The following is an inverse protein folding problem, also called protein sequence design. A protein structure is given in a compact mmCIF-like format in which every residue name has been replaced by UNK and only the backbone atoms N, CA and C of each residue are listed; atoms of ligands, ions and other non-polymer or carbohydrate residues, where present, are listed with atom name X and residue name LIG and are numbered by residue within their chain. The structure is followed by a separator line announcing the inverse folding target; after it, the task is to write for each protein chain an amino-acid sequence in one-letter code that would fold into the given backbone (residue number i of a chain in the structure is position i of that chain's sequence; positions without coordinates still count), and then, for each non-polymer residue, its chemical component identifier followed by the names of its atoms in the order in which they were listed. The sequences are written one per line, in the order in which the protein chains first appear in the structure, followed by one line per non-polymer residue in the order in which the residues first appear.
data_IF_702525962711
#
_entry.id   IF_702525962711
#
_cell.length_a   1.000
_cell.length_b   1.000
_cell.length_c   1.000
_cell.angle_alpha   90.00
_cell.angle_beta   90.00
_cell.angle_gamma   90.00
#
_symmetry.space_group_name_H-M   'P 1'
#
loop_
_entity.id
_entity.type
_entity.pdbx_description
1 polymer ?
#
# COMPACT_ATOMS: atom_id res chain seq x y z
N UNK A 1 25.01 -23.67 77.46
CA UNK A 1 23.95 -24.01 77.15
C UNK A 1 23.12 -22.68 75.96
N UNK A 2 22.60 -22.62 74.27
CA UNK A 2 22.42 -23.80 74.26
C UNK A 2 23.01 -24.43 72.69
N UNK A 3 22.19 -25.46 72.14
CA UNK A 3 23.15 -25.55 70.70
C UNK A 3 21.23 -25.21 70.06
N UNK A 4 21.94 -24.60 68.22
CA UNK A 4 20.97 -24.63 67.42
C UNK A 4 21.67 -25.51 65.80
N UNK A 5 20.75 -26.42 66.29
CA UNK A 5 20.94 -27.62 65.04
C UNK A 5 20.57 -27.07 63.54
N UNK A 6 21.42 -27.06 62.72
CA UNK A 6 20.65 -26.88 60.90
C UNK A 6 21.23 -28.13 60.30
N UNK A 7 19.89 -28.77 59.58
CA UNK A 7 20.42 -29.83 58.91
C UNK A 7 20.91 -29.57 57.81
N UNK A 8 21.54 -30.65 56.99
CA UNK A 8 21.43 -31.83 55.61
C UNK A 8 20.73 -30.41 54.37
N UNK A 9 21.61 -29.99 53.43
CA UNK A 9 20.83 -29.54 52.74
C UNK A 9 21.52 -31.26 51.44
N UNK A 10 20.63 -31.61 50.51
CA UNK A 10 20.73 -32.84 49.74
C UNK A 10 21.79 -32.16 48.26
N UNK A 11 22.83 -32.90 47.80
CA UNK A 11 23.29 -32.97 46.65
C UNK A 11 22.40 -32.49 45.62
N UNK A 12 22.75 -31.53 44.54
CA UNK A 12 22.28 -31.39 42.95
C UNK A 12 22.77 -32.39 42.14
N UNK A 13 23.37 -33.42 42.34
CA UNK A 13 24.44 -34.76 41.48
C UNK A 13 23.09 -35.24 40.87
N UNK A 14 21.90 -35.68 41.43
CA UNK A 14 20.71 -36.20 41.31
C UNK A 14 19.49 -35.99 40.37
N UNK A 15 19.82 -35.81 38.69
CA UNK A 15 18.74 -35.53 37.61
C UNK A 15 19.20 -36.14 36.35
N UNK A 16 18.50 -37.49 36.86
CA UNK A 16 18.89 -37.98 34.94
C UNK A 16 17.61 -38.08 34.26
N UNK A 17 18.18 -37.66 32.92
CA UNK A 17 17.05 -36.94 31.59
C UNK A 17 16.19 -37.83 31.41
N UNK A 18 14.97 -37.42 31.33
CA UNK A 18 13.47 -38.30 30.49
C UNK A 18 13.95 -38.23 29.15
N UNK A 19 12.92 -38.88 28.08
CA UNK A 19 13.81 -39.30 27.00
C UNK A 19 12.61 -39.00 26.27
N UNK A 20 12.70 -38.59 24.68
CA UNK A 20 12.06 -38.40 23.65
C UNK A 20 10.92 -39.44 23.15
N UNK A 21 9.75 -38.76 22.83
CA UNK A 21 8.55 -39.32 22.64
C UNK A 21 8.47 -39.12 21.03
N UNK A 22 7.46 -39.71 19.97
CA UNK A 22 7.89 -39.36 18.60
C UNK A 22 7.26 -38.60 18.00
N UNK A 23 7.66 -38.30 16.24
CA UNK A 23 6.69 -37.34 16.16
C UNK A 23 5.30 -37.83 15.81
N UNK A 24 4.13 -37.23 15.09
CA UNK A 24 3.26 -37.34 14.24
C UNK A 24 3.67 -36.11 13.26
N UNK A 25 3.31 -36.59 12.21
CA UNK A 25 3.68 -35.95 11.46
C UNK A 25 2.65 -35.66 10.65
N UNK A 26 1.38 -34.52 10.42
CA UNK A 26 0.95 -33.81 9.50
C UNK A 26 1.00 -33.36 8.08
N UNK A 27 1.42 -34.00 7.51
CA UNK A 27 1.60 -33.61 5.89
C UNK A 27 0.16 -32.70 5.19
N UNK A 28 -0.20 -31.30 5.75
CA UNK A 28 -1.12 -30.54 4.78
C UNK A 28 -0.19 -30.56 3.58
N UNK A 29 -1.15 -31.08 2.25
CA UNK A 29 -0.47 -30.76 0.95
C UNK A 29 -0.59 -29.30 0.53
N UNK A 30 -0.20 -28.56 0.26
CA UNK A 30 0.34 -26.90 0.14
C UNK A 30 -0.45 -27.21 -1.56
N UNK A 31 -1.56 -26.33 -2.59
CA UNK A 31 -1.66 -26.59 -4.03
C UNK A 31 0.01 -25.62 -4.47
N UNK A 32 0.47 -26.18 -5.19
CA UNK A 32 1.91 -25.59 -5.51
C UNK A 32 1.19 -25.09 -6.86
N UNK A 33 0.32 -23.79 -7.02
CA UNK A 33 0.23 -23.10 -8.04
C UNK A 33 0.30 -21.48 -8.06
N UNK A 34 1.74 -20.85 -8.07
CA UNK A 34 2.26 -19.80 -8.44
C UNK A 34 3.70 -19.96 -8.51
N UNK A 35 4.22 -20.61 -10.31
CA UNK A 35 5.57 -19.89 -10.40
C UNK A 35 5.18 -19.70 -11.83
N UNK A 36 5.00 -17.84 -11.55
CA UNK A 36 4.96 -17.29 -12.82
C UNK A 36 6.65 -16.94 -12.99
N UNK A 37 7.33 -17.74 -13.75
CA UNK A 37 8.74 -16.99 -14.29
C UNK A 37 8.45 -16.22 -14.98
N UNK A 38 8.53 -15.09 -14.34
CA UNK A 38 8.75 -13.81 -15.43
C UNK A 38 10.12 -13.65 -16.12
N UNK A 39 10.08 -14.13 -17.39
CA UNK A 39 11.45 -13.66 -18.33
C UNK A 39 10.73 -12.59 -19.12
N UNK A 40 11.75 -11.73 -19.45
CA UNK A 40 11.76 -10.57 -20.02
C UNK A 40 12.60 -10.86 -21.39
N UNK A 41 10.66 -10.04 -22.31
CA UNK A 41 10.74 -10.61 -23.32
C UNK A 41 11.24 -9.47 -24.01
N UNK A 42 12.84 -9.79 -24.89
CA UNK A 42 12.81 -8.21 -25.69
C UNK A 42 12.41 -8.14 -26.69
N UNK A 43 12.43 -6.57 -27.07
CA UNK A 43 12.32 -5.92 -28.08
C UNK A 43 12.44 -6.88 -29.61
N UNK A 44 11.08 -6.85 -30.35
CA UNK A 44 11.23 -6.83 -31.91
C UNK A 44 10.76 -6.10 -32.48
N UNK A 45 11.13 -5.68 -33.59
CA UNK A 45 10.20 -4.84 -34.56
C UNK A 45 9.27 -5.57 -35.38
N UNK A 46 8.40 -4.82 -35.93
CA UNK A 46 7.15 -4.87 -37.11
C UNK A 46 8.08 -4.80 -38.72
N UNK A 47 7.54 -6.28 -39.06
CA UNK A 47 7.54 -6.22 -40.18
C UNK A 47 6.17 -6.21 -40.99
N UNK A 48 6.01 -5.66 -42.35
CA UNK A 48 5.61 -6.05 -43.26
C UNK A 48 5.06 -7.08 -43.88
N UNK A 49 3.78 -7.70 -43.95
CA UNK A 49 3.41 -8.37 -45.07
C UNK A 49 2.42 -8.41 -45.93
N UNK A 50 2.46 -8.66 -47.30
CA UNK A 50 1.48 -8.08 -48.53
C UNK A 50 0.47 -8.91 -48.62
N UNK A 51 -0.60 -7.71 -49.55
CA UNK A 51 -1.67 -7.99 -49.78
C UNK A 51 -1.71 -8.88 -51.01
N UNK A 52 -2.18 -9.70 -51.08
CA UNK A 52 -3.00 -10.56 -51.99
C UNK A 52 -4.73 -11.23 -51.59
N UNK A 53 -4.85 -11.56 -52.62
CA UNK A 53 -6.30 -11.47 -52.28
C UNK A 53 -6.76 -12.54 -53.70
N UNK A 54 -8.12 -13.28 -53.21
CA UNK A 54 -9.03 -13.94 -54.14
C UNK A 54 -10.64 -13.76 -53.67
N UNK A 55 -11.28 -13.73 -55.02
CA UNK A 55 -12.75 -14.14 -54.31
C UNK A 55 -13.18 -15.64 -55.24
N UNK A 56 -14.28 -15.98 -55.16
CA UNK A 56 -15.48 -16.26 -56.40
C UNK A 56 -16.48 -16.25 -56.05
N UNK A 57 -17.30 -15.95 -56.61
CA UNK A 57 -18.96 -15.61 -56.95
C UNK A 57 -19.78 -17.20 -56.74
N UNK A 58 -20.92 -17.03 -56.11
CA UNK A 58 -22.13 -15.89 -55.91
C UNK A 58 -23.23 -16.86 -55.53
N UNK A 59 -24.56 -16.31 -56.29
CA UNK A 59 -25.64 -17.14 -55.69
C UNK A 59 -26.36 -17.46 -54.50
N UNK A 60 -27.56 -17.72 -54.16
CA UNK A 60 -29.16 -16.38 -54.58
C UNK A 60 -30.49 -16.96 -54.05
N UNK A 61 -30.40 -16.13 -53.38
CA UNK A 61 -32.20 -15.93 -52.47
C UNK A 61 -32.56 -14.87 -52.34
N UNK A 62 -33.74 -14.31 -51.89
CA UNK A 62 -35.20 -14.54 -52.20
C UNK A 62 -35.80 -15.16 -51.30
N UNK A 63 -37.14 -15.53 -50.47
CA UNK A 63 -37.91 -13.99 -50.22
C UNK A 63 -38.41 -14.44 -49.13
N UNK A 64 -39.51 -13.82 -48.25
CA UNK A 64 -40.39 -12.93 -48.40
C UNK A 64 -40.42 -11.84 -46.98
N UNK A 65 -40.89 -10.65 -46.36
CA UNK A 65 -41.87 -9.50 -47.42
C UNK A 65 -43.35 -9.26 -47.32
N UNK A 66 -43.57 -9.05 -45.71
CA UNK A 66 -44.64 -8.50 -45.58
C UNK A 66 -44.45 -7.72 -43.93
N UNK A 67 -45.70 -6.73 -43.46
CA UNK A 67 -46.45 -5.84 -44.08
C UNK A 67 -47.08 -4.99 -42.99
N UNK A 68 -46.93 -3.55 -42.85
CA UNK A 68 -48.27 -2.70 -42.17
C UNK A 68 -48.17 -2.72 -40.66
N UNK A 69 -48.82 -1.77 -40.24
CA UNK A 69 -48.79 -0.13 -40.16
C UNK A 69 -49.36 0.74 -39.77
N UNK A 70 -49.20 2.26 -39.80
CA UNK A 70 -50.25 3.16 -39.44
C UNK A 70 -50.69 3.50 -38.03
N UNK A 71 -51.45 4.75 -37.75
CA UNK A 71 -50.82 5.96 -38.38
C UNK A 71 -51.72 7.23 -37.10
N UNK A 72 -51.41 8.06 -36.27
CA UNK A 72 -52.11 9.28 -36.16
C UNK A 72 -51.27 10.38 -35.96
N UNK A 73 -51.75 11.69 -36.68
CA UNK A 73 -51.37 13.21 -36.55
C UNK A 73 -52.67 13.54 -35.41
N UNK A 74 -51.49 14.38 -34.65
CA UNK A 74 -51.61 15.96 -34.47
C UNK A 74 -50.94 16.81 -34.65
N UNK A 75 -51.20 18.07 -35.09
CA UNK A 75 -50.16 19.47 -34.95
C UNK A 75 -51.17 20.16 -33.82
N UNK A 76 -50.11 21.20 -33.40
CA UNK A 76 -50.84 22.87 -33.23
C UNK A 76 -49.34 23.60 -33.06
N UNK A 77 -49.37 24.83 -33.48
CA UNK A 77 -48.32 25.28 -33.29
C UNK A 77 -49.08 26.84 -32.45
N UNK A 78 -47.97 27.11 -31.49
CA UNK A 78 -47.61 28.48 -31.14
C UNK A 78 -46.41 28.92 -30.72
N UNK A 79 -46.28 30.29 -31.00
CA UNK A 79 -45.04 31.17 -30.35
C UNK A 79 -45.19 32.53 -30.75
N UNK A 80 -44.62 33.58 -30.04
CA UNK A 80 -43.46 33.32 -29.24
C UNK A 80 -43.88 34.92 -28.17
N UNK A 81 -42.81 35.34 -27.20
CA UNK A 81 -42.78 36.62 -26.64
C UNK A 81 -42.99 35.91 -25.27
N UNK A 82 -42.24 36.82 -24.06
CA UNK A 82 -41.41 38.09 -23.97
C UNK A 82 -39.99 37.68 -24.17
N UNK A 83 -39.29 37.88 -23.83
CA UNK A 83 -37.61 38.34 -23.20
C UNK A 83 -37.64 39.76 -22.36
N UNK A 84 -36.59 39.36 -22.09
CA UNK A 84 -36.16 40.54 -20.68
C UNK A 84 -37.25 39.76 -19.43
N UNK A 85 -36.31 39.69 -18.63
CA UNK A 85 -35.82 40.31 -17.68
C UNK A 85 -34.82 39.89 -16.57
N UNK A 86 -34.19 40.97 -16.19
CA UNK A 86 -32.78 40.75 -15.34
C UNK A 86 -32.14 39.63 -15.29
N UNK A 87 -30.94 40.46 -15.37
CA UNK A 87 -29.56 39.93 -15.44
C UNK A 87 -29.34 40.04 -13.85
N UNK A 88 -27.72 39.83 -13.12
CA UNK A 88 -27.89 40.40 -12.02
C UNK A 88 -28.55 39.85 -10.52
N UNK A 89 -27.84 38.29 -10.12
CA UNK A 89 -27.33 38.15 -9.13
C UNK A 89 -26.42 37.03 -8.84
N UNK A 90 -25.40 37.33 -8.33
CA UNK A 90 -24.61 36.16 -7.65
C UNK A 90 -24.42 34.94 -8.83
N UNK A 91 -23.28 34.82 -9.71
CA UNK A 91 -22.33 34.46 -10.00
C UNK A 91 -21.40 34.46 -9.03
N UNK A 92 -21.45 33.84 -7.87
CA UNK A 92 -20.43 33.81 -6.73
C UNK A 92 -19.30 32.78 -7.30
N UNK A 93 -18.33 33.16 -8.09
CA UNK A 93 -16.95 32.72 -7.95
C UNK A 93 -16.80 31.52 -7.10
N UNK A 94 -16.90 29.95 -6.93
CA UNK A 94 -15.80 28.90 -6.02
C UNK A 94 -14.60 29.36 -5.82
N UNK A 95 -14.12 30.34 -5.00
CA UNK A 95 -12.89 30.58 -4.44
C UNK A 95 -11.80 29.52 -4.48
N UNK A 96 -11.16 29.26 -5.57
CA UNK A 96 -10.07 28.23 -5.90
C UNK A 96 -9.37 28.77 -4.82
N UNK A 97 -9.53 28.76 -3.72
CA UNK A 97 -8.46 28.58 -2.49
C UNK A 97 -8.12 27.17 -2.63
N UNK A 98 -6.52 26.81 -2.94
CA UNK A 98 -5.88 26.26 -2.93
C UNK A 98 -6.22 24.87 -1.38
N UNK A 99 -6.33 23.65 -1.45
CA UNK A 99 -6.63 23.18 -0.20
C UNK A 99 -5.34 23.54 1.14
N UNK A 100 -5.41 23.76 1.77
CA UNK A 100 -4.41 24.19 2.73
C UNK A 100 -3.39 23.25 2.42
N UNK A 101 -2.33 23.43 2.10
CA UNK A 101 -1.09 23.02 2.47
C UNK A 101 -0.83 21.39 3.64
N UNK A 102 -0.54 20.07 2.96
CA UNK A 102 -0.66 19.50 3.91
C UNK A 102 0.63 19.84 4.84
N UNK A 103 0.08 19.72 6.29
CA UNK A 103 0.67 20.49 7.27
C UNK A 103 2.07 19.48 7.36
N UNK A 104 3.44 19.92 6.99
CA UNK A 104 4.54 19.15 6.90
C UNK A 104 5.57 20.14 8.11
N UNK A 105 5.71 18.82 9.06
CA UNK A 105 6.58 19.00 9.74
C UNK A 105 7.86 18.88 9.78
N UNK A 106 8.57 19.96 10.03
CA UNK A 106 10.21 20.10 10.06
C UNK A 106 10.77 20.22 11.11
N UNK A 107 11.67 19.42 11.48
CA UNK A 107 12.90 18.90 12.60
C UNK A 107 14.10 19.64 12.51
N UNK A 108 14.77 20.79 13.30
CA UNK A 108 15.79 21.35 13.18
C UNK A 108 16.98 20.21 13.44
N UNK A 109 17.98 20.26 12.79
CA UNK A 109 19.10 19.32 12.83
C UNK A 109 19.88 18.99 14.28
N UNK A 110 19.73 19.67 15.20
CA UNK A 110 19.95 19.25 16.54
C UNK A 110 18.50 19.05 17.49
N UNK A 111 17.65 18.64 16.83
CA UNK A 111 16.11 17.40 17.62
C UNK A 111 16.67 16.20 16.68
N UNK A 112 17.09 16.16 15.80
CA UNK A 112 17.50 14.67 15.49
C UNK A 112 17.85 13.68 16.12
N UNK A 113 17.76 12.69 16.63
CA UNK A 113 18.57 11.67 17.16
C UNK A 113 19.57 11.16 16.65
N UNK A 114 20.72 11.43 17.47
CA UNK A 114 22.42 10.96 17.35
C UNK A 114 22.36 9.76 16.65
N UNK A 115 21.37 8.32 16.86
CA UNK A 115 21.95 7.50 16.04
C UNK A 115 21.06 7.67 15.12
N UNK A 116 20.48 8.51 14.57
CA UNK A 116 19.90 8.63 13.05
C UNK A 116 20.94 9.20 12.27
N UNK A 117 21.54 8.79 11.56
CA UNK A 117 23.14 9.05 10.70
C UNK A 117 22.54 9.14 9.03
N UNK A 118 21.85 8.27 8.93
CA UNK A 118 21.74 8.03 7.26
C UNK A 118 20.98 9.64 6.66
N UNK A 119 21.77 10.22 5.73
CA UNK A 119 22.06 11.52 5.09
C UNK A 119 20.31 11.66 4.31
N UNK A 120 19.65 10.76 3.95
CA UNK A 120 18.28 10.92 3.26
C UNK A 120 17.40 10.95 4.82
N UNK A 121 17.14 9.98 5.80
CA UNK A 121 16.24 10.40 6.37
C UNK A 121 16.44 11.41 6.95
N UNK A 122 17.83 12.17 7.50
CA UNK A 122 18.31 13.31 8.22
C UNK A 122 17.25 14.58 7.04
N UNK A 123 18.05 14.11 5.76
CA UNK A 123 17.67 15.31 4.93
C UNK A 123 15.71 15.72 4.82
N UNK A 124 15.55 14.29 4.57
CA UNK A 124 13.73 14.55 4.39
C UNK A 124 13.36 15.20 5.80
N UNK A 125 13.78 14.99 6.95
CA UNK A 125 13.15 15.35 8.58
C UNK A 125 13.51 16.55 8.71
N UNK A 126 14.50 17.01 7.88
CA UNK A 126 14.95 18.46 8.12
C UNK A 126 14.20 19.72 6.89
N UNK A 127 14.61 19.35 5.42
CA UNK A 127 13.89 20.32 4.35
C UNK A 127 13.32 20.04 3.97
N UNK A 128 12.77 18.79 3.61
CA UNK A 128 11.21 18.43 3.45
C UNK A 128 9.88 18.57 4.11
N UNK A 129 10.37 18.55 5.76
CA UNK A 129 9.01 17.97 6.59
C UNK A 129 8.66 16.29 6.41
N UNK A 130 7.90 16.06 7.63
CA UNK A 130 7.47 14.89 7.35
C UNK A 130 5.75 15.29 7.12
N UNK A 131 4.68 14.71 6.00
CA UNK A 131 3.65 15.20 6.43
C UNK A 131 2.76 14.35 7.41
N UNK A 132 1.95 15.49 8.00
CA UNK A 132 0.72 14.98 9.25
C UNK A 132 -0.46 14.43 8.67
N UNK A 133 -0.61 13.43 8.74
CA UNK A 133 -1.76 12.84 8.19
C UNK A 133 -1.81 11.22 9.24
N UNK A 134 -3.64 11.51 8.85
CA UNK A 134 -4.30 10.21 9.76
C UNK A 134 -5.13 9.68 8.34
N UNK A 135 -4.92 8.55 7.68
CA UNK A 135 -5.40 8.05 6.30
C UNK A 135 -5.31 6.43 5.62
N UNK A 136 -6.51 6.14 5.75
CA UNK A 136 -6.78 5.00 5.21
C UNK A 136 -5.37 3.73 6.13
N UNK A 137 -5.53 3.79 7.46
CA UNK A 137 -4.94 2.49 8.53
C UNK A 137 -3.19 3.25 7.93
N UNK A 138 -2.99 4.38 7.75
CA UNK A 138 -1.38 4.84 7.83
C UNK A 138 -1.58 6.04 8.30
N UNK A 139 -0.84 6.15 9.61
CA UNK A 139 -0.76 7.52 10.69
C UNK A 139 0.33 7.95 10.68
N UNK A 140 0.48 9.32 10.02
CA UNK A 140 2.04 9.98 10.00
C UNK A 140 1.69 11.11 11.29
N UNK A 141 2.52 11.13 12.57
CA UNK A 141 2.50 12.02 13.64
C UNK A 141 3.97 12.77 13.79
N UNK A 142 4.46 13.61 13.21
CA UNK A 142 5.65 14.25 13.71
C UNK A 142 5.56 15.21 14.93
N UNK A 143 4.03 15.87 15.30
CA UNK A 143 3.60 16.30 16.27
C UNK A 143 3.45 15.19 17.50
N UNK A 144 3.60 14.25 17.69
CA UNK A 144 3.22 13.22 18.14
C UNK A 144 4.45 13.54 19.44
N UNK A 145 4.20 12.78 20.51
CA UNK A 145 5.03 12.91 21.91
C UNK A 145 6.22 11.91 21.25
N UNK A 146 6.01 10.35 21.04
CA UNK A 146 6.98 9.41 20.75
C UNK A 146 7.19 10.05 19.15
N UNK A 147 7.49 10.71 18.66
CA UNK A 147 7.95 10.70 17.54
C UNK A 147 9.62 11.17 17.75
N UNK A 148 10.30 10.40 16.86
CA UNK A 148 11.80 10.16 16.64
C UNK A 148 11.93 9.54 18.28
N UNK A 149 11.33 8.51 19.25
CA UNK A 149 11.67 7.77 19.55
C UNK A 149 12.34 6.63 19.45
N UNK A 150 13.51 6.56 20.61
CA UNK A 150 14.03 4.87 20.07
C UNK A 150 13.29 3.73 20.69
N UNK A 151 12.83 3.10 19.94
CA UNK A 151 11.95 1.74 20.24
C UNK A 151 12.65 0.63 19.89
N UNK A 152 12.79 -0.30 20.93
CA UNK A 152 13.25 -1.80 21.01
C UNK A 152 12.69 -2.46 19.90
N UNK A 153 13.33 -3.46 19.00
CA UNK A 153 12.90 -4.42 18.44
C UNK A 153 12.17 -5.36 19.23
N UNK A 154 10.85 -6.02 19.07
CA UNK A 154 10.48 -7.02 19.86
C UNK A 154 11.25 -8.35 19.81
N UNK A 155 10.92 -9.65 21.20
CA UNK A 155 11.86 -10.52 21.10
C UNK A 155 10.80 -11.54 20.53
N UNK A 156 10.05 -11.59 20.60
CA UNK A 156 9.27 -12.50 20.29
C UNK A 156 8.64 -12.56 18.65
N UNK A 157 9.01 -11.47 17.81
CA UNK A 157 8.36 -11.27 16.58
C UNK A 157 10.13 -11.74 16.01
N UNK A 158 10.29 -11.72 14.18
CA UNK A 158 11.10 -12.24 13.13
C UNK A 158 11.98 -10.78 13.22
N UNK A 159 13.38 -10.96 13.40
CA UNK A 159 14.02 -9.77 12.83
C UNK A 159 14.32 -9.34 12.01
N UNK A 160 14.56 -8.13 11.32
CA UNK A 160 14.95 -7.21 10.53
C UNK A 160 16.21 -7.64 10.05
N UNK A 161 16.64 -7.33 8.85
CA UNK A 161 18.21 -7.17 8.30
C UNK A 161 19.22 -6.26 9.71
N UNK A 162 18.50 -5.10 9.96
CA UNK A 162 18.68 -3.99 10.00
C UNK A 162 19.15 -3.99 11.79
N UNK A 163 20.26 -3.60 12.30
CA UNK A 163 20.53 -3.70 13.35
C UNK A 163 20.06 -2.25 14.49
N UNK A 164 19.33 -1.49 14.53
CA UNK A 164 18.84 -0.36 14.81
C UNK A 164 20.13 0.74 14.99
N UNK A 165 19.53 1.34 15.78
CA UNK A 165 18.70 1.90 16.96
C UNK A 165 17.45 2.51 16.02
N UNK A 166 15.91 2.08 16.19
CA UNK A 166 15.12 2.17 15.36
C UNK A 166 14.52 3.62 16.21
N UNK A 167 13.81 4.12 15.18
CA UNK A 167 13.33 5.30 15.73
C UNK A 167 11.93 5.80 15.01
N UNK A 168 10.82 5.82 15.80
CA UNK A 168 9.28 5.78 15.88
C UNK A 168 8.66 7.21 14.82
N UNK A 169 8.44 6.63 13.63
CA UNK A 169 7.18 7.65 12.86
C UNK A 169 5.89 8.16 12.90
N UNK A 170 5.26 6.74 12.92
CA UNK A 170 4.36 6.99 12.71
C UNK A 170 3.21 5.01 13.16
N UNK A 171 2.38 4.68 12.67
CA UNK A 171 1.41 3.82 13.04
C UNK A 171 0.71 3.05 11.53
N UNK A 172 0.98 1.74 11.21
CA UNK A 172 0.50 1.39 10.32
C UNK A 172 -0.40 0.19 10.40
N UNK A 173 -1.83 -0.10 10.21
CA UNK A 173 -2.89 -0.86 10.89
C UNK A 173 -2.70 -0.71 12.42
N UNK A 174 -2.33 0.33 12.85
CA UNK A 174 -1.77 0.23 14.59
C UNK A 174 -1.01 -0.21 15.20
N UNK A 175 0.45 -0.95 14.10
CA UNK A 175 1.56 -0.92 14.66
C UNK A 175 2.55 -0.27 14.30
N UNK A 176 4.20 -0.07 14.75
CA UNK A 176 4.66 1.47 14.71
C UNK A 176 5.39 1.04 13.75
N UNK A 177 5.64 2.31 12.83
CA UNK A 177 5.77 2.68 11.59
C UNK A 177 7.67 3.27 12.04
N UNK A 178 9.08 2.74 11.76
CA UNK A 178 9.78 3.05 12.34
C UNK A 178 11.16 3.07 11.33
N UNK A 179 12.12 4.11 11.41
CA UNK A 179 13.13 4.47 10.70
C UNK A 179 14.61 3.26 11.12
N UNK A 180 15.05 3.03 10.64
CA UNK A 180 16.01 2.27 10.86
C UNK A 180 17.69 3.36 10.99
N UNK A 181 18.11 3.75 12.27
CA UNK A 181 19.03 4.97 12.37
C UNK A 181 20.46 5.15 11.46
N UNK A 182 21.31 3.88 11.04
CA UNK A 182 21.97 3.48 10.41
C UNK A 182 22.23 3.59 8.63
N UNK A 183 20.89 2.88 8.26
CA UNK A 183 20.76 2.80 6.79
C UNK A 183 19.27 3.47 5.73
N UNK A 184 18.61 4.44 7.03
CA UNK A 184 17.41 5.25 6.46
C UNK A 184 15.99 3.79 6.00
N UNK A 185 16.24 3.21 6.14
CA UNK A 185 15.26 1.89 6.03
C UNK A 185 14.34 2.28 6.83
N UNK A 186 13.06 2.14 6.36
CA UNK A 186 11.25 2.34 7.29
C UNK A 186 10.92 0.52 6.75
N UNK A 187 10.87 0.36 8.57
CA UNK A 187 10.45 -0.74 8.88
C UNK A 187 8.95 -0.60 9.36
N UNK A 188 7.66 -1.89 9.06
CA UNK A 188 6.77 -2.24 9.85
C UNK A 188 7.18 -3.01 10.63
N UNK A 189 7.23 -2.41 12.26
CA UNK A 189 6.93 -3.56 13.35
C UNK A 189 6.15 -4.05 13.72
N UNK A 190 6.12 -5.61 13.33
CA UNK A 190 4.73 -6.28 13.93
C UNK A 190 4.50 -6.79 15.32
N UNK A 191 3.57 -6.26 15.61
CA UNK A 191 3.28 -6.33 17.91
C UNK A 191 3.20 -7.61 18.16
N UNK A 192 3.29 -8.41 17.30
CA UNK A 192 3.16 -10.07 17.95
C UNK A 192 3.56 -11.01 16.54
N UNK A 193 3.85 -12.02 17.01
CA UNK A 193 4.43 -13.03 15.54
C UNK A 193 3.30 -14.02 14.64
N UNK A 194 2.08 -13.34 15.08
CA UNK A 194 1.16 -13.91 14.70
C UNK A 194 0.34 -12.73 13.81
N UNK A 195 0.91 -11.73 13.43
CA UNK A 195 0.09 -10.59 12.39
C UNK A 195 -0.12 -11.30 10.93
N UNK A 196 -0.58 -12.66 10.54
CA UNK A 196 -1.01 -13.22 9.41
C UNK A 196 -1.39 -12.28 7.92
N UNK A 197 -0.95 -12.49 7.02
CA UNK A 197 -0.97 -11.81 5.56
C UNK A 197 -0.32 -9.99 5.88
N UNK A 198 0.29 -9.72 6.82
CA UNK A 198 1.12 -8.97 6.58
C UNK A 198 3.24 -8.92 6.95
N UNK A 199 3.21 -10.03 6.13
CA UNK A 199 4.61 -10.41 6.07
C UNK A 199 5.37 -9.29 5.24
N UNK A 200 6.80 -9.51 5.75
CA UNK A 200 7.93 -8.46 4.98
C UNK A 200 8.21 -7.05 5.52
N UNK A 201 8.91 -7.24 7.04
CA UNK A 201 8.91 -6.00 7.56
C UNK A 201 9.69 -4.52 6.81
N UNK A 202 10.64 -4.75 6.19
CA UNK A 202 10.92 -3.56 4.90
C UNK A 202 9.92 -2.88 3.96
N UNK A 203 9.23 -1.91 4.57
CA UNK A 203 8.40 -0.99 3.45
C UNK A 203 9.05 -0.19 3.12
N UNK A 204 10.02 0.53 2.36
CA UNK A 204 11.02 0.84 1.99
C UNK A 204 12.46 1.14 2.46
N UNK A 205 13.42 0.83 1.05
CA UNK A 205 14.85 0.88 1.20
C UNK A 205 15.32 2.23 1.66
N UNK A 206 14.54 3.82 1.96
CA UNK A 206 14.72 4.77 2.39
C UNK A 206 13.80 5.85 2.48
N UNK A 207 13.68 6.92 3.53
CA UNK A 207 12.37 7.79 3.62
C UNK A 207 11.82 8.68 2.91
N UNK A 208 12.62 8.89 1.75
CA UNK A 208 12.00 9.66 0.75
C UNK A 208 11.25 8.78 0.08
N UNK A 209 11.77 7.64 -0.68
CA UNK A 209 11.12 6.27 -0.84
C UNK A 209 9.92 6.14 -0.33
N UNK A 210 9.83 5.56 1.03
CA UNK A 210 8.57 5.25 1.51
C UNK A 210 7.34 6.50 1.32
N UNK A 211 7.67 7.82 1.52
CA UNK A 211 7.19 8.74 1.35
C UNK A 211 6.41 8.83 -0.43
N UNK A 212 7.07 8.71 -1.17
CA UNK A 212 6.73 8.71 -2.48
C UNK A 212 5.69 7.30 -2.81
N UNK A 213 6.10 6.45 -2.58
CA UNK A 213 5.00 5.22 -2.26
C UNK A 213 3.65 5.62 -1.75
N UNK A 214 3.95 6.07 -0.04
CA UNK A 214 2.84 6.20 0.29
C UNK A 214 2.08 7.37 -0.56
N UNK A 215 2.62 8.25 -1.50
CA UNK A 215 1.83 9.33 -2.42
C UNK A 215 1.31 9.05 -3.32
N UNK A 216 1.92 7.81 -4.01
CA UNK A 216 1.25 7.07 -5.18
C UNK A 216 -0.43 6.15 -4.63
N UNK A 217 0.22 5.32 -3.33
CA UNK A 217 -0.89 4.21 -2.71
C UNK A 217 -1.98 5.13 -2.88
N UNK A 218 -1.95 6.13 -1.84
CA UNK A 218 -2.86 7.09 -1.43
C UNK A 218 -3.66 7.83 -2.63
N UNK A 219 -2.83 8.32 -3.43
CA UNK A 219 -3.34 8.24 -4.97
C UNK A 219 -4.81 7.50 -5.46
N UNK A 220 -4.09 6.64 -6.00
CA UNK A 220 -4.81 5.13 -6.23
C UNK A 220 -5.97 4.49 -5.27
N UNK A 221 -5.41 5.08 -4.13
CA UNK A 221 -6.66 4.39 -2.96
C UNK A 221 -8.00 5.68 -3.05
N UNK A 222 -7.39 6.59 -3.20
CA UNK A 222 -8.65 7.68 -3.52
C UNK A 222 -9.33 7.46 -4.86
N UNK A 223 -8.59 7.36 -6.24
CA UNK A 223 -9.47 7.12 -7.17
C UNK A 223 -10.03 5.67 -7.48
N UNK A 224 -9.68 4.40 -6.60
CA UNK A 224 -10.12 3.34 -6.22
C UNK A 224 -11.82 3.80 -5.62
N UNK A 225 -11.88 4.43 -4.83
CA UNK A 225 -12.86 4.91 -4.07
C UNK A 225 -14.37 5.32 -4.33
N UNK A 226 -13.72 5.76 -5.83
CA UNK A 226 -14.52 6.97 -6.91
C UNK A 226 -15.25 6.02 -8.08
N UNK A 227 -14.46 4.80 -8.64
CA UNK A 227 -14.82 3.67 -9.40
C UNK A 227 -16.07 2.83 -8.84
N UNK A 228 -17.00 2.35 -10.28
CA UNK A 228 -18.01 2.21 -9.98
C UNK A 228 -18.11 0.31 -10.71
N UNK A 229 -16.83 0.20 -11.40
CA UNK A 229 -16.38 -0.92 -12.37
C UNK A 229 -15.27 -1.83 -11.69
N UNK A 230 -15.68 -3.12 -11.79
CA UNK A 230 -14.50 -4.14 -11.29
C UNK A 230 -13.19 -4.59 -12.12
N UNK A 231 -13.77 -4.30 -13.42
CA UNK A 231 -12.52 -4.40 -14.17
C UNK A 231 -11.62 -2.92 -14.31
N UNK A 232 -12.01 -1.98 -14.21
CA UNK A 232 -11.09 -0.40 -13.74
C UNK A 232 -10.53 -0.77 -11.89
N UNK A 233 -11.00 -0.99 -11.05
CA UNK A 233 -10.37 -1.50 -9.92
C UNK A 233 -9.26 -2.57 -9.72
N UNK A 234 -9.64 -3.69 -10.75
CA UNK A 234 -8.45 -4.41 -10.59
C UNK A 234 -7.38 -4.21 -11.70
N UNK A 235 -7.38 -3.54 -13.01
CA UNK A 235 -6.37 -2.92 -13.48
C UNK A 235 -5.91 -1.59 -12.52
N UNK A 236 -6.39 -0.71 -11.85
CA UNK A 236 -5.90 0.33 -10.78
C UNK A 236 -5.27 -0.14 -9.89
N UNK A 237 -5.61 -1.71 -9.00
CA UNK A 237 -4.19 -2.05 -8.17
C UNK A 237 -3.83 -3.09 -8.30
N UNK A 238 -3.33 -3.18 -10.00
CA UNK A 238 -2.49 -3.45 -10.62
C UNK A 238 -1.34 -2.59 -10.80
N UNK A 239 -1.94 -0.79 -11.45
CA UNK A 239 -1.33 -0.05 -11.88
C UNK A 239 -0.53 0.47 -10.35
N UNK A 240 -1.39 0.94 -9.16
CA UNK A 240 -0.63 0.94 -7.94
C UNK A 240 0.61 -0.10 -7.16
N UNK A 241 0.44 -1.11 -7.88
CA UNK A 241 1.05 -2.60 -7.19
C UNK A 241 2.55 -2.20 -8.33
N UNK A 242 2.54 -1.90 -9.98
CA UNK A 242 3.60 -1.57 -10.37
C UNK A 242 4.45 -0.59 -10.24
N UNK A 243 3.57 0.68 -9.81
CA UNK A 243 4.22 1.99 -9.43
C UNK A 243 4.84 1.77 -8.26
N UNK A 244 4.45 1.11 -7.45
CA UNK A 244 5.47 1.26 -5.48
C UNK A 244 6.66 0.57 -5.90
N UNK A 245 6.49 -0.42 -7.08
CA UNK A 245 7.66 -1.67 -7.06
C UNK A 245 8.41 -0.93 -8.16
N UNK A 246 8.27 0.15 -9.21
CA UNK A 246 8.86 1.18 -9.73
C UNK A 246 9.75 1.94 -9.07
N UNK A 247 8.75 2.78 -7.83
CA UNK A 247 9.92 3.21 -6.68
C UNK A 247 10.63 2.19 -6.37
N UNK A 248 10.58 1.47 -5.20
CA UNK A 248 11.38 0.38 -4.38
C UNK A 248 10.73 -0.76 -4.56
N UNK A 249 11.27 -1.51 -5.04
CA UNK A 249 11.47 -3.22 -6.08
C UNK A 249 11.46 -4.14 -4.14
N UNK A 250 12.24 -3.70 -3.23
CA UNK A 250 12.65 -4.22 -2.54
C UNK A 250 11.17 -4.22 -1.07
N UNK A 251 11.21 -2.24 -1.30
CA UNK A 251 10.23 -2.26 0.05
C UNK A 251 8.79 -2.52 -0.34
N UNK A 252 8.57 -2.45 -1.74
CA UNK A 252 6.88 -2.83 -2.53
C UNK A 252 7.11 -4.14 -2.06
N UNK A 253 7.73 -5.29 -1.33
CA UNK A 253 7.59 -6.76 -1.25
C UNK A 253 6.71 -6.81 0.44
N UNK A 254 6.68 -5.34 1.21
CA UNK A 254 5.98 -5.74 2.39
C UNK A 254 4.32 -6.16 1.87
N UNK A 255 3.30 -7.02 2.80
CA UNK A 255 2.44 -7.47 2.35
C UNK A 255 1.46 -6.22 2.78
N UNK A 256 1.83 -5.44 4.00
CA UNK A 256 0.96 -4.15 4.08
C UNK A 256 0.68 -3.11 2.71
N UNK A 257 1.26 -2.69 2.05
CA UNK A 257 0.91 -2.31 0.91
C UNK A 257 -0.14 -3.24 0.10
N UNK A 258 -0.18 -4.63 0.12
CA UNK A 258 -1.34 -5.36 -0.85
C UNK A 258 -2.63 -5.51 0.10
N UNK A 259 -2.53 -6.02 1.30
CA UNK A 259 -2.98 -6.22 2.34
C UNK A 259 -4.08 -5.40 2.31
N UNK A 260 -3.66 -4.02 2.79
CA UNK A 260 -4.78 -2.60 2.52
C UNK A 260 -5.25 -1.94 1.39
N UNK A 261 -4.60 -2.76 -0.11
CA UNK A 261 -5.32 -2.49 -1.08
C UNK A 261 -7.01 -3.41 -1.27
N UNK A 262 -6.54 -5.24 -0.46
CA UNK A 262 -7.57 -5.74 -1.18
C UNK A 262 -8.52 -6.12 -0.13
N UNK A 263 -8.31 -5.55 0.64
CA UNK A 263 -9.13 -6.05 2.70
C UNK A 263 -10.20 -5.09 3.08
N UNK A 264 -9.65 -3.89 2.38
CA UNK A 264 -10.07 -2.55 3.04
C UNK A 264 -11.22 -1.33 2.29
#
# INVERSE_FOLDING_TARGET
MAAGNWGNRPDPSQRTPCARGPRRGYRRRVPSCFSASWQPHGVRRPRRCLRRGSRPRGSGARAHATARGTAARHQDRSRPHTARQCLDHHCGRPGNALPPRPRSAHHGPDRLPAGLTDKTARRVLTDTGLPVMDEKAIRLEPEYERFLWEVPWPKEVEQPAEDGPFFQIGLWMGAEIVIDGPSGHVLRMPRTAEESGLDGLLVATSLDRFLAMVAQWLTGRRILGTLENQDEDHLLRQHIEDAIWDIDADGSRAEAWTYALHND
#
